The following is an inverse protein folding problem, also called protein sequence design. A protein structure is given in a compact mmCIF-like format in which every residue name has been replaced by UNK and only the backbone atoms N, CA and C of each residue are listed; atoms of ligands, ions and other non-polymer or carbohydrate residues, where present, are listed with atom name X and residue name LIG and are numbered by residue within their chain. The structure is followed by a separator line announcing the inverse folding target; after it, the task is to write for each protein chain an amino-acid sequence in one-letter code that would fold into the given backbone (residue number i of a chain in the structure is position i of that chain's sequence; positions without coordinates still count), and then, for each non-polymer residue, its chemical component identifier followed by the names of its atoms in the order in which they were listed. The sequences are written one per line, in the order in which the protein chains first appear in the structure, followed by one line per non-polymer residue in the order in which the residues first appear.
data_IF_568995588395
#
_entry.id   IF_568995588395
#
_cell.length_a   1.000
_cell.length_b   1.000
_cell.length_c   1.000
_cell.angle_alpha   90.00
_cell.angle_beta   90.00
_cell.angle_gamma   90.00
#
_symmetry.space_group_name_H-M   'P 1'
#
loop_
_entity.id
_entity.type
_entity.pdbx_description
1 polymer ?
#
# COMPACT_ATOMS: atom_id res chain seq x y z
N UNK A 1 -9.09 -16.38 0.73
CA UNK A 1 -10.07 -15.78 0.26
C UNK A 1 -9.63 -14.03 0.62
N UNK A 2 -10.20 -13.32 -0.42
CA UNK A 2 -10.65 -12.15 -0.67
C UNK A 2 -11.69 -11.67 0.14
N UNK A 3 -11.86 -10.80 1.73
CA UNK A 3 -13.59 -10.77 1.57
C UNK A 3 -13.65 -8.86 1.70
N UNK A 4 -14.77 -8.48 2.07
CA UNK A 4 -15.31 -6.87 1.57
C UNK A 4 -14.71 -6.51 2.54
N UNK A 5 -14.51 -6.66 4.11
CA UNK A 5 -13.75 -6.21 5.06
C UNK A 5 -12.08 -6.36 5.06
N UNK A 6 -11.26 -7.46 4.33
CA UNK A 6 -10.30 -7.05 3.95
C UNK A 6 -10.16 -6.19 2.89
N UNK A 7 -10.54 -6.15 2.32
CA UNK A 7 -10.67 -5.13 1.07
C UNK A 7 -10.95 -3.46 2.10
N UNK A 8 -11.43 -2.95 2.70
CA UNK A 8 -12.03 -1.92 3.40
C UNK A 8 -10.98 -1.68 4.47
N UNK A 9 -10.42 -2.42 5.70
CA UNK A 9 -9.35 -2.66 6.20
C UNK A 9 -7.80 -2.19 5.41
N UNK A 10 -7.74 -2.60 4.08
CA UNK A 10 -6.20 -2.31 3.50
C UNK A 10 -6.45 -1.07 3.15
N UNK A 11 -7.96 -0.54 2.26
CA UNK A 11 -8.22 0.37 1.84
C UNK A 11 -7.71 1.66 2.61
N UNK A 12 -8.55 1.98 3.84
CA UNK A 12 -8.09 2.60 5.35
C UNK A 12 -6.74 2.71 5.18
N UNK A 13 -6.34 1.58 5.76
CA UNK A 13 -4.32 1.53 6.16
C UNK A 13 -3.62 2.58 4.81
N UNK A 14 -4.23 2.14 3.83
CA UNK A 14 -3.25 2.61 2.33
C UNK A 14 -3.29 4.13 2.33
N UNK A 15 -4.41 4.05 2.49
CA UNK A 15 -5.24 5.74 2.17
C UNK A 15 -4.63 6.28 3.19
N UNK A 16 -4.67 6.60 4.39
CA UNK A 16 -4.54 7.39 5.47
C UNK A 16 -2.45 7.37 5.60
N UNK A 17 -1.85 6.10 5.20
CA UNK A 17 -0.90 6.41 4.80
C UNK A 17 -0.10 7.22 3.63
N UNK A 18 -0.55 6.71 2.40
CA UNK A 18 -0.83 8.03 1.18
C UNK A 18 -0.51 9.37 1.42
N UNK A 19 -1.87 9.68 2.39
CA UNK A 19 -1.94 11.14 2.59
C UNK A 19 -0.79 11.51 3.50
N UNK A 20 -0.11 11.09 4.32
CA UNK A 20 0.58 11.44 5.49
C UNK A 20 1.94 11.38 4.54
N UNK A 21 2.28 10.66 3.69
CA UNK A 21 3.54 10.45 2.74
C UNK A 21 3.64 11.51 1.69
N UNK A 22 2.45 11.90 0.99
CA UNK A 22 2.13 12.76 0.34
C UNK A 22 2.55 14.25 1.16
N UNK A 23 2.05 14.45 2.20
CA UNK A 23 2.27 15.80 3.20
C UNK A 23 3.62 16.16 3.43
N UNK A 24 4.17 14.94 3.91
CA UNK A 24 5.82 14.82 4.50
C UNK A 24 6.79 15.32 3.71
N UNK A 25 7.22 16.62 4.36
CA UNK A 25 8.16 17.46 3.56
C UNK A 25 9.78 16.77 3.85
N UNK A 26 9.90 15.59 5.06
CA UNK A 26 11.33 15.08 5.55
C UNK A 26 11.09 13.82 4.92
N UNK A 27 12.22 13.53 4.26
CA UNK A 27 12.67 12.44 4.05
C UNK A 27 12.50 11.04 5.04
N UNK A 28 13.20 11.41 6.38
CA UNK A 28 12.84 10.77 7.01
C UNK A 28 11.83 10.50 7.28
N UNK A 29 10.85 10.88 7.25
CA UNK A 29 8.82 10.63 7.42
C UNK A 29 8.93 9.35 6.35
N UNK A 30 9.29 10.01 4.71
CA UNK A 30 8.54 9.55 3.69
C UNK A 30 9.19 7.49 3.80
N UNK A 31 10.95 7.76 4.22
CA UNK A 31 11.18 6.43 4.52
C UNK A 31 10.74 5.46 6.01
N UNK A 32 10.30 6.13 6.64
CA UNK A 32 9.52 5.62 7.90
C UNK A 32 7.90 5.31 7.42
N UNK A 33 7.22 5.81 6.56
CA UNK A 33 6.27 5.29 5.34
C UNK A 33 6.38 3.88 4.74
N UNK A 34 7.60 4.40 4.16
CA UNK A 34 7.79 3.26 3.28
C UNK A 34 8.06 1.93 4.17
N UNK A 35 8.95 1.79 5.16
CA UNK A 35 9.34 0.95 6.20
C UNK A 35 7.62 0.11 6.88
N UNK A 36 6.79 1.25 7.24
CA UNK A 36 5.58 0.39 7.85
C UNK A 36 4.61 -0.18 6.85
N UNK A 37 4.98 0.74 5.27
CA UNK A 37 3.82 -0.09 4.58
C UNK A 37 4.40 -1.37 4.08
N UNK A 38 6.11 -1.48 4.05
CA UNK A 38 7.02 -2.50 3.33
C UNK A 38 6.73 -4.02 4.20
N UNK A 39 6.23 -3.60 5.73
CA UNK A 39 5.82 -4.26 6.57
C UNK A 39 4.49 -4.33 6.55
N UNK A 40 3.22 -4.01 6.47
CA UNK A 40 1.94 -4.12 6.49
C UNK A 40 2.00 -5.25 5.34
N UNK A 41 3.18 -4.88 4.09
CA UNK A 41 2.47 -5.59 2.83
C UNK A 41 2.92 -7.31 2.95
N UNK A 42 3.76 -7.43 3.94
CA UNK A 42 3.86 -9.09 4.18
C UNK A 42 2.67 -9.59 5.49
N UNK A 43 2.06 -8.98 6.16
CA UNK A 43 0.74 -9.39 6.85
C UNK A 43 -0.64 -8.88 6.22
N UNK A 44 -0.58 -8.04 4.82
CA UNK A 44 -1.77 -8.31 4.46
C UNK A 44 -2.08 -9.44 3.81
N UNK A 45 -3.48 -10.29 3.41
CA UNK A 45 -4.24 -11.19 2.74
C UNK A 45 -3.14 -11.12 1.18
N UNK A 46 -2.86 -12.41 1.65
CA UNK A 46 -2.01 -12.92 0.52
C UNK A 46 -2.55 -12.89 -1.09
N UNK A 47 -3.74 -12.61 -0.97
CA UNK A 47 -4.38 -13.28 -2.19
C UNK A 47 -4.98 -11.73 -2.55
N UNK A 48 -5.04 -10.86 -2.14
CA UNK A 48 -5.07 -9.12 -1.74
C UNK A 48 -4.11 -8.44 -2.66
N UNK A 49 -2.80 -8.67 -1.90
CA UNK A 49 -1.32 -8.79 -2.17
C UNK A 49 -1.00 -8.81 -3.86
N UNK A 50 -1.42 -10.61 -4.18
CA UNK A 50 -1.26 -10.78 -5.66
C UNK A 50 -1.85 -9.90 -6.75
N UNK A 51 -3.37 -9.10 -6.20
CA UNK A 51 -3.94 -8.45 -6.84
C UNK A 51 -3.15 -7.62 -7.12
N UNK A 52 -3.30 -6.71 -6.03
CA UNK A 52 -2.67 -5.61 -6.32
C UNK A 52 -0.73 -5.40 -7.29
N UNK A 53 -0.03 -6.46 -6.56
CA UNK A 53 1.13 -6.23 -7.08
C UNK A 53 1.58 -6.52 -8.43
N UNK A 54 0.13 -7.60 -9.01
CA UNK A 54 0.12 -8.11 -10.53
C UNK A 54 1.45 -8.84 -10.33
N UNK A 55 1.22 -9.61 -9.61
CA UNK A 55 2.47 -10.75 -9.40
C UNK A 55 4.74 -10.13 -9.10
N UNK A 56 4.36 -8.81 -8.87
CA UNK A 56 5.49 -8.72 -8.77
C UNK A 56 5.96 -8.15 -7.45
N UNK A 57 7.61 -8.66 -7.05
CA UNK A 57 7.35 -9.47 -5.62
C UNK A 57 8.21 -8.20 -5.02
N UNK A 58 8.66 -6.81 -5.24
CA UNK A 58 8.96 -5.65 -4.95
C UNK A 58 7.64 -4.53 -4.55
N UNK A 59 6.77 -4.90 -4.93
CA UNK A 59 5.35 -4.41 -4.87
C UNK A 59 5.37 -3.37 -3.58
N UNK A 60 5.55 -2.49 -3.14
CA UNK A 60 5.31 -1.60 -2.06
C UNK A 60 6.50 -1.72 -1.16
N UNK A 61 7.95 -2.27 -2.13
CA UNK A 61 9.17 -2.43 -1.34
C UNK A 61 9.89 -1.65 -1.70
N UNK A 62 9.95 -1.26 -3.17
CA UNK A 62 10.83 -0.71 -4.20
C UNK A 62 11.52 1.00 -3.76
N UNK A 63 11.89 1.60 -3.16
CA UNK A 63 11.65 2.80 -3.06
C UNK A 63 11.93 3.51 -3.71
N UNK A 64 11.83 3.34 -5.18
CA UNK A 64 11.78 4.32 -6.29
C UNK A 64 11.03 4.03 -6.88
N UNK A 65 9.73 3.13 -6.62
CA UNK A 65 8.34 2.86 -7.19
C UNK A 65 7.19 2.82 -6.05
N UNK A 66 8.16 3.60 -4.93
CA UNK A 66 7.00 3.30 -3.62
C UNK A 66 6.06 3.89 -3.73
N UNK A 67 5.85 5.67 -4.27
CA UNK A 67 4.72 6.24 -4.92
C UNK A 67 3.74 5.70 -5.38
N UNK A 68 4.39 5.34 -6.74
CA UNK A 68 3.60 4.69 -7.51
C UNK A 68 2.85 3.40 -7.17
N UNK A 69 3.35 2.96 -6.55
CA UNK A 69 2.96 1.36 -6.00
C UNK A 69 1.59 2.06 -4.71
N UNK A 70 1.99 2.81 -4.16
CA UNK A 70 1.26 3.07 -2.88
C UNK A 70 -0.35 3.86 -3.69
N UNK A 71 -0.20 4.64 -4.62
CA UNK A 71 -0.72 5.42 -4.78
C UNK A 71 -1.81 4.85 -6.18
N UNK A 72 -1.45 2.93 -6.29
CA UNK A 72 -1.97 2.20 -7.56
C UNK A 72 -2.89 1.55 -6.77
N UNK A 73 -2.25 0.74 -5.67
CA UNK A 73 -2.52 0.02 -4.52
C UNK A 73 -4.38 0.66 -4.10
N UNK A 74 -4.57 2.12 -3.59
CA UNK A 74 -5.20 2.90 -3.37
C UNK A 74 -6.37 3.30 -4.50
N UNK A 75 -6.11 3.24 -5.35
CA UNK A 75 -6.80 3.69 -6.31
C UNK A 75 -7.51 2.38 -7.02
N UNK A 76 -6.86 1.25 -6.79
CA UNK A 76 -7.47 -0.37 -7.15
C UNK A 76 -8.86 -0.95 -5.93
N UNK A 77 -8.37 -0.48 -4.66
CA UNK A 77 -9.10 -0.63 -3.68
C UNK A 77 -10.14 0.23 -3.91
N UNK A 78 -10.04 1.23 -3.97
CA UNK A 78 -10.94 2.41 -4.31
C UNK A 78 -12.40 2.15 -5.23
N UNK A 79 -11.69 1.34 -6.20
CA UNK A 79 -12.37 0.72 -7.51
C UNK A 79 -12.91 -0.49 -7.36
N UNK A 80 -12.70 -1.09 -6.49
CA UNK A 80 -13.40 -2.29 -6.29
C UNK A 80 -14.29 -2.58 -4.97
N UNK A 81 -14.61 -1.28 -4.11
CA UNK A 81 -15.50 -0.92 -2.71
C UNK A 81 -17.04 -0.63 -3.34
#
# INVERSE_FOLDING_TARGET
MITKDSIETAYAFLHQKLRVYEHSTLDWQKDDIEMIIGDYADQINPELLSMLSNGRPDYLKDHKKFQDDITHAVAVLENIL
#
